data_IF_453056774604
#
_entry.id   IF_453056774604
#
_cell.length_a   1.000
_cell.length_b   1.000
_cell.length_c   1.000
_cell.angle_alpha   90.00
_cell.angle_beta   90.00
_cell.angle_gamma   90.00
#
_symmetry.space_group_name_H-M   'P 1'
#
loop_
_entity.id
_entity.type
_entity.pdbx_description
1 polymer ?
#
# COMPACT_ATOMS: atom_id res chain seq x y z
N UNK A 1 -12.74 -1.17 25.29
CA UNK A 1 -11.47 -0.59 25.52
C UNK A 1 -11.65 0.87 26.08
N UNK A 2 -11.07 1.65 26.55
CA UNK A 2 -11.22 2.27 27.07
C UNK A 2 -10.18 3.75 27.03
N UNK A 3 -10.77 5.00 25.34
CA UNK A 3 -10.04 6.18 25.39
C UNK A 3 -10.05 6.56 26.53
N UNK A 4 -8.30 7.32 26.57
CA UNK A 4 -8.37 8.47 27.80
C UNK A 4 -8.44 9.75 26.82
N UNK A 5 -8.04 10.38 27.59
CA UNK A 5 -7.79 11.74 27.54
C UNK A 5 -6.57 12.34 26.98
N UNK A 6 -6.98 13.07 25.19
CA UNK A 6 -5.49 13.74 24.97
C UNK A 6 -4.75 14.21 25.52
N UNK A 7 -3.15 14.40 25.37
CA UNK A 7 -2.58 15.12 26.04
C UNK A 7 -2.52 14.93 27.28
N UNK A 8 -2.91 13.65 28.28
CA UNK A 8 -2.65 13.31 29.51
C UNK A 8 -2.05 12.16 29.55
N UNK A 9 -1.73 12.13 30.72
CA UNK A 9 -0.81 10.16 31.11
C UNK A 9 -1.89 8.97 30.17
N UNK A 10 -3.16 9.05 30.32
CA UNK A 10 -4.13 7.98 29.94
C UNK A 10 -4.64 8.03 28.52
N UNK A 11 -3.80 9.20 28.02
CA UNK A 11 -4.23 9.38 26.44
C UNK A 11 -3.68 7.73 25.67
N UNK A 12 -5.49 7.79 25.26
CA UNK A 12 -5.08 6.70 24.11
C UNK A 12 -4.17 7.52 22.73
N UNK A 13 -2.83 6.73 22.29
CA UNK A 13 -2.05 7.43 21.28
C UNK A 13 -1.96 6.49 19.94
N UNK A 14 -2.06 7.13 18.79
CA UNK A 14 -2.12 6.58 17.50
C UNK A 14 -0.83 7.54 16.92
N UNK A 15 -0.11 6.55 16.41
CA UNK A 15 1.22 7.22 15.21
C UNK A 15 0.90 7.07 13.87
N UNK A 16 0.31 8.10 13.23
CA UNK A 16 0.04 7.64 11.63
C UNK A 16 1.59 8.33 10.79
N UNK A 17 2.16 7.08 10.53
CA UNK A 17 3.43 7.40 9.36
C UNK A 17 2.84 7.25 7.85
N UNK A 18 2.61 9.04 7.52
CA UNK A 18 2.13 8.96 6.79
C UNK A 18 1.34 10.41 7.00
N UNK A 19 1.65 11.80 6.63
CA UNK A 19 0.63 12.97 6.77
C UNK A 19 0.43 13.81 5.97
N UNK A 20 0.17 13.26 4.65
CA UNK A 20 -0.19 13.91 3.52
C UNK A 20 -1.69 14.07 3.44
N UNK A 21 -2.26 14.63 2.57
CA UNK A 21 -3.51 14.89 2.38
C UNK A 21 -4.59 13.95 2.81
N UNK A 22 -5.07 12.46 2.80
CA UNK A 22 -5.08 11.41 3.22
C UNK A 22 -5.16 11.23 5.04
N UNK A 23 -3.67 11.67 5.30
CA UNK A 23 -3.11 10.97 6.74
C UNK A 23 -3.74 12.53 7.24
N UNK A 24 -4.08 13.49 6.76
CA UNK A 24 -4.85 14.54 7.63
C UNK A 24 -6.33 14.54 7.65
N UNK A 25 -6.85 13.86 6.97
CA UNK A 25 -8.28 13.15 6.84
C UNK A 25 -8.28 12.68 8.08
N UNK A 26 -7.28 11.08 8.10
CA UNK A 26 -7.24 9.64 9.21
C UNK A 26 -7.14 10.67 10.24
N UNK A 27 -6.25 11.79 10.73
CA UNK A 27 -5.86 12.41 11.85
C UNK A 27 -7.38 12.98 12.26
N UNK A 28 -7.80 13.95 11.79
CA UNK A 28 -8.99 14.67 11.91
C UNK A 28 -10.53 13.32 12.40
N UNK A 29 -10.40 12.71 11.83
CA UNK A 29 -11.35 11.39 12.13
C UNK A 29 -11.22 10.66 13.28
N UNK A 30 -9.90 10.15 13.82
CA UNK A 30 -9.13 9.87 14.65
C UNK A 30 -9.39 10.91 16.22
N UNK A 31 -9.04 11.72 15.84
CA UNK A 31 -9.17 13.28 17.02
C UNK A 31 -10.99 13.10 17.23
N UNK A 32 -11.93 13.20 17.04
CA UNK A 32 -13.11 13.13 16.67
C UNK A 32 -13.75 11.65 17.67
N UNK A 33 -12.97 11.00 17.35
CA UNK A 33 -13.15 9.62 18.49
C UNK A 33 -12.10 9.97 20.06
N UNK A 34 -12.15 11.02 20.24
CA UNK A 34 -10.84 11.44 21.28
C UNK A 34 -9.45 10.99 21.31
N UNK A 35 -8.89 10.55 19.91
CA UNK A 35 -7.96 9.74 20.16
C UNK A 35 -6.40 10.90 20.18
N UNK A 36 -5.42 10.35 21.09
CA UNK A 36 -4.01 11.56 20.57
C UNK A 36 -3.28 11.03 19.37
N UNK A 37 -3.23 11.70 18.55
CA UNK A 37 -2.62 11.53 17.19
C UNK A 37 -1.16 12.38 17.15
N UNK A 38 -0.11 10.97 16.87
CA UNK A 38 1.11 11.84 16.51
C UNK A 38 1.47 11.49 14.62
N UNK A 39 1.14 12.69 14.14
CA UNK A 39 1.58 12.40 12.50
C UNK A 39 3.12 12.29 12.26
N UNK A 40 3.93 11.63 11.50
CA UNK A 40 4.91 11.25 11.24
C UNK A 40 5.27 11.53 9.80
N UNK A 41 6.36 12.37 9.25
CA UNK A 41 6.13 12.71 7.74
C UNK A 41 7.68 12.59 7.69
N UNK A 42 8.10 13.12 6.05
CA UNK A 42 9.61 13.35 5.87
C UNK A 42 9.80 14.68 5.64
N UNK A 43 8.81 15.52 5.08
CA UNK A 43 8.98 17.23 5.21
C UNK A 43 8.41 17.72 6.02
N UNK A 44 8.38 18.85 6.38
CA UNK A 44 7.71 19.97 7.54
C UNK A 44 6.56 20.01 6.53
N UNK A 45 5.90 20.67 7.64
CA UNK A 45 4.33 21.48 7.35
C UNK A 45 3.51 20.56 6.71
N UNK A 46 3.87 19.23 6.45
CA UNK A 46 3.20 18.12 5.97
C UNK A 46 1.54 18.44 6.57
N UNK A 47 0.36 18.43 5.66
CA UNK A 47 -1.21 18.35 5.54
C UNK A 47 -1.31 17.97 7.39
N UNK A 48 -1.05 16.66 7.69
CA UNK A 48 -1.41 16.43 8.68
C UNK A 48 -0.51 16.79 9.69
N UNK A 49 0.39 17.37 9.98
CA UNK A 49 1.15 17.98 11.25
C UNK A 49 0.27 19.42 11.04
N UNK A 50 -0.26 19.94 10.34
CA UNK A 50 -1.10 21.03 10.59
C UNK A 50 -2.64 20.87 11.81
N UNK A 51 -2.92 19.63 11.88
CA UNK A 51 -3.80 19.16 12.59
C UNK A 51 -3.55 18.37 13.76
N UNK A 52 -2.12 17.42 14.00
CA UNK A 52 -1.81 16.58 14.94
C UNK A 52 -1.64 16.88 16.17
N UNK A 53 -2.03 16.44 17.19
CA UNK A 53 -1.35 16.90 18.31
C UNK A 53 -0.08 16.81 18.78
N UNK A 54 0.56 16.24 18.01
CA UNK A 54 2.34 16.20 18.19
C UNK A 54 2.98 15.86 16.56
N UNK A 55 4.05 15.99 15.82
CA UNK A 55 3.91 15.55 14.61
C UNK A 55 6.00 15.41 14.70
N UNK A 56 6.30 14.60 13.78
CA UNK A 56 8.02 14.25 13.80
C UNK A 56 8.46 14.43 12.33
N UNK A 57 8.90 15.07 11.87
CA UNK A 57 9.45 14.99 10.60
C UNK A 57 11.38 13.91 10.35
N UNK A 58 10.74 13.27 10.34
CA UNK A 58 11.95 12.27 9.97
C UNK A 58 11.98 11.26 8.27
N UNK A 59 12.91 10.78 8.03
CA UNK A 59 13.05 9.58 7.37
C UNK A 59 12.15 8.50 7.72
N UNK A 60 11.34 8.08 7.48
CA UNK A 60 10.73 6.75 7.62
C UNK A 60 11.10 5.62 7.44
N UNK A 61 11.66 5.55 6.10
CA UNK A 61 12.61 4.46 5.83
C UNK A 61 14.19 4.19 6.27
N UNK A 62 14.37 5.00 7.33
CA UNK A 62 15.76 4.85 8.12
C UNK A 62 14.75 3.99 9.94
N UNK A 63 15.59 2.97 9.79
CA UNK A 63 15.19 1.88 10.45
C UNK A 63 15.57 2.51 12.23
N UNK A 64 16.27 3.29 11.75
CA UNK A 64 17.24 3.79 13.62
C UNK A 64 15.95 5.34 13.80
N UNK A 65 15.69 5.91 12.78
CA UNK A 65 15.01 7.33 13.06
C UNK A 65 13.41 6.86 13.49
N UNK A 66 12.62 5.73 12.52
CA UNK A 66 11.51 5.35 13.14
C UNK A 66 11.45 4.76 14.38
N UNK A 67 12.70 4.09 14.78
CA UNK A 67 12.45 2.86 16.19
C UNK A 67 12.42 4.01 17.18
N UNK A 68 13.64 5.04 16.80
CA UNK A 68 13.28 6.29 18.12
C UNK A 68 12.32 6.93 18.07
N UNK A 69 11.69 7.06 16.98
CA UNK A 69 10.35 8.42 17.49
C UNK A 69 9.10 7.22 17.78
N UNK A 70 8.95 6.02 17.94
CA UNK A 70 8.14 5.00 18.24
C UNK A 70 8.63 5.21 19.50
N UNK A 71 9.73 4.60 20.22
CA UNK A 71 10.31 4.63 21.93
C UNK A 71 10.07 5.78 22.43
N UNK A 72 10.29 6.67 21.80
CA UNK A 72 9.89 8.21 22.27
C UNK A 72 8.19 8.61 22.81
N UNK A 73 7.27 8.35 21.26
CA UNK A 73 6.06 8.76 21.68
C UNK A 73 5.10 7.38 22.35
N UNK A 74 5.70 6.81 22.10
CA UNK A 74 5.17 5.30 22.60
C UNK A 74 3.64 4.96 22.59
N UNK A 75 3.30 5.07 21.22
CA UNK A 75 1.79 5.14 20.70
C UNK A 75 1.20 3.40 21.32
N UNK A 76 0.31 3.22 21.59
CA UNK A 76 -0.73 2.12 20.98
C UNK A 76 -1.22 1.20 20.19
N UNK A 77 -1.25 2.11 19.12
CA UNK A 77 -1.16 1.74 17.84
C UNK A 77 -0.50 2.40 16.70
N UNK A 78 -0.31 2.05 15.91
CA UNK A 78 0.65 2.83 14.37
C UNK A 78 -0.34 2.47 13.11
N UNK A 79 -0.15 3.71 12.59
CA UNK A 79 -0.54 3.33 11.20
C UNK A 79 0.24 3.53 10.19
N UNK A 80 0.77 2.64 9.82
CA UNK A 80 1.36 2.85 8.11
C UNK A 80 0.19 3.44 7.18
N UNK A 81 0.73 4.27 6.18
CA UNK A 81 -0.41 5.19 5.33
C UNK A 81 0.90 5.07 4.04
N UNK A 82 2.03 5.48 4.15
CA UNK A 82 2.69 5.66 2.71
C UNK A 82 3.97 4.02 2.78
N UNK A 83 4.12 3.86 1.55
CA UNK A 83 4.99 2.59 0.60
C UNK A 83 6.65 3.27 1.70
N UNK A 84 6.60 4.32 2.15
CA UNK A 84 8.42 4.40 2.07
C UNK A 84 8.59 4.62 3.74
N UNK A 85 8.39 3.25 4.36
CA UNK A 85 8.85 2.88 5.62
C UNK A 85 9.55 1.62 5.84
N UNK A 86 10.66 1.72 7.17
CA UNK A 86 10.99 0.56 6.96
C UNK A 86 10.26 -0.58 7.98
N UNK A 87 9.90 -1.37 6.96
CA UNK A 87 8.77 -2.09 7.42
C UNK A 87 9.15 -3.26 8.39
N UNK A 88 10.57 -3.35 8.42
CA UNK A 88 11.03 -4.29 9.65
C UNK A 88 10.87 -4.12 11.18
N UNK A 89 11.08 -2.45 10.97
CA UNK A 89 10.82 -2.19 12.47
C UNK A 89 9.65 -2.07 13.08
N UNK A 90 8.86 -1.94 11.77
CA UNK A 90 6.76 -2.31 12.36
C UNK A 90 6.71 -3.87 12.70
N UNK A 91 7.61 -4.56 11.94
CA UNK A 91 7.98 -6.27 12.28
C UNK A 91 7.92 -6.33 13.50
N UNK A 92 9.30 -5.91 14.34
CA UNK A 92 9.78 -6.03 15.59
C UNK A 92 8.98 -5.90 16.60
N UNK A 93 8.40 -4.06 16.05
CA UNK A 93 7.56 -3.37 17.14
C UNK A 93 6.16 -4.55 17.79
N UNK A 94 5.51 -4.97 16.18
CA UNK A 94 4.18 -5.81 16.79
C UNK A 94 4.66 -7.08 17.42
N UNK A 95 5.76 -7.71 16.70
CA UNK A 95 6.00 -9.17 17.65
C UNK A 95 6.87 -9.31 19.06
N UNK A 96 6.79 -7.70 19.70
CA UNK A 96 7.56 -7.78 20.80
C UNK A 96 6.34 -7.19 21.73
N UNK A 97 5.03 -7.07 20.87
CA UNK A 97 3.98 -6.05 21.62
C UNK A 97 4.48 -4.79 21.94
N UNK A 98 5.01 -3.94 21.72
CA UNK A 98 5.24 -2.60 22.06
C UNK A 98 4.25 -1.59 21.58
N UNK A 99 3.58 -2.05 20.17
CA UNK A 99 2.19 -1.00 20.12
C UNK A 99 1.62 -2.64 18.96
N UNK A 100 0.10 -1.60 18.61
CA UNK A 100 -0.59 -2.76 17.57
C UNK A 100 0.13 -2.02 16.09
N UNK A 101 0.29 -2.58 15.17
CA UNK A 101 -0.03 -2.00 13.89
C UNK A 101 -0.90 -2.52 12.87
N UNK A 102 -1.64 -1.31 12.47
CA UNK A 102 -2.99 -1.94 11.73
C UNK A 102 -2.99 -1.05 10.21
N UNK A 103 -2.82 -1.51 9.09
CA UNK A 103 -2.52 -3.25 8.71
C UNK A 103 -1.61 -3.32 9.28
N UNK A 104 -1.53 -4.66 9.78
CA UNK A 104 -0.29 -5.76 10.41
C UNK A 104 1.32 -4.93 9.64
N UNK A 105 1.73 -5.06 10.29
CA UNK A 105 3.12 -4.89 9.70
C UNK A 105 3.44 -5.72 8.79
N UNK A 106 2.98 -7.10 8.40
CA UNK A 106 3.53 -8.09 7.63
C UNK A 106 2.48 -7.46 6.05
N UNK A 107 1.19 -7.00 6.61
CA UNK A 107 0.59 -6.40 5.59
C UNK A 107 1.02 -5.16 4.71
N UNK A 108 1.46 -4.32 5.47
CA UNK A 108 2.10 -3.40 5.13
C UNK A 108 3.47 -3.77 4.65
N UNK A 109 4.58 -4.30 5.07
CA UNK A 109 5.60 -5.13 4.25
C UNK A 109 5.52 -5.84 3.08
N UNK A 110 4.22 -6.58 2.63
CA UNK A 110 3.88 -6.95 1.24
C UNK A 110 3.33 -6.24 0.01
N UNK A 111 2.23 -5.30 1.11
CA UNK A 111 1.73 -4.34 0.05
C UNK A 111 2.67 -3.25 -0.54
N UNK A 112 3.41 -2.68 0.70
CA UNK A 112 4.39 -1.84 -0.31
C UNK A 112 5.72 -2.04 -1.64
N UNK A 113 5.14 -3.58 -1.76
CA UNK A 113 6.52 -4.35 -2.30
C UNK A 113 5.76 -5.24 -3.47
N UNK A 114 5.63 -4.54 -4.87
CA UNK A 114 4.81 -5.25 -5.73
C UNK A 114 5.40 -6.47 -5.92
N UNK A 115 6.50 -7.00 -5.64
CA UNK A 115 6.85 -8.73 -5.96
C UNK A 115 6.43 -9.18 -4.67
N UNK A 116 6.77 -8.98 -3.57
CA UNK A 116 5.83 -9.48 -2.59
C UNK A 116 4.41 -10.17 -2.74
N UNK A 117 3.56 -8.50 -2.82
CA UNK A 117 1.93 -8.76 -2.81
C UNK A 117 1.89 -9.99 -4.03
N UNK A 118 2.35 -9.83 -5.59
CA UNK A 118 2.05 -10.67 -6.59
C UNK A 118 2.59 -12.07 -5.96
N UNK A 119 3.88 -12.28 -5.67
CA UNK A 119 3.91 -13.81 -5.08
C UNK A 119 3.05 -14.43 -3.91
N UNK A 120 2.55 -13.63 -3.03
CA UNK A 120 0.87 -14.00 -2.28
C UNK A 120 0.32 -14.59 -3.00
N UNK A 121 -0.24 -13.50 -4.11
CA UNK A 121 -1.46 -13.97 -4.88
C UNK A 121 -1.03 -14.58 -5.55
N UNK A 122 -0.68 -14.88 -6.69
CA UNK A 122 -0.12 -15.60 -7.35
C UNK A 122 0.00 -17.12 -7.34
N UNK A 123 1.25 -17.21 -6.24
CA UNK A 123 2.42 -18.29 -5.91
C UNK A 123 1.85 -19.11 -4.77
N UNK A 124 1.61 -18.45 -3.75
CA UNK A 124 0.97 -19.02 -2.29
C UNK A 124 -0.25 -19.17 -2.16
N UNK A 125 -1.43 -18.40 -2.80
CA UNK A 125 -2.96 -18.13 -2.86
C UNK A 125 -3.27 -18.80 -4.26
N UNK A 126 -2.85 -18.54 -5.49
CA UNK A 126 -3.58 -19.71 -6.46
C UNK A 126 -4.29 -18.82 -7.29
N UNK A 127 -4.23 -17.45 -6.74
CA UNK A 127 -5.32 -16.61 -7.43
C UNK A 127 -5.29 -16.26 -8.86
N UNK A 128 -5.90 -15.74 -9.93
CA UNK A 128 -5.31 -15.67 -10.92
C UNK A 128 -4.64 -13.85 -11.04
N UNK A 129 -4.06 -13.88 -11.61
CA UNK A 129 -3.42 -12.57 -11.81
C UNK A 129 -2.81 -12.64 -13.43
N UNK A 130 -2.54 -11.19 -14.17
CA UNK A 130 -1.80 -11.11 -15.26
C UNK A 130 -0.46 -12.05 -15.22
N UNK A 131 -0.01 -12.45 -16.31
CA UNK A 131 1.17 -12.84 -16.86
C UNK A 131 2.27 -12.25 -16.03
N UNK A 132 3.27 -12.77 -15.30
CA UNK A 132 4.19 -11.34 -15.03
C UNK A 132 5.48 -12.24 -15.06
N UNK A 133 7.09 -11.39 -14.49
CA UNK A 133 8.17 -11.71 -13.93
C UNK A 133 9.02 -10.44 -13.30
N UNK A 134 10.18 -10.72 -12.76
CA UNK A 134 10.87 -9.87 -12.10
C UNK A 134 12.28 -9.59 -13.12
N UNK A 135 12.22 -8.81 -13.04
CA UNK A 135 14.05 -8.57 -13.94
C UNK A 135 14.59 -7.54 -13.32
N UNK A 136 15.63 -7.83 -12.89
CA UNK A 136 16.62 -7.03 -12.00
C UNK A 136 18.05 -6.50 -13.03
N UNK A 137 17.80 -6.31 -14.10
CA UNK A 137 19.10 -5.67 -15.36
C UNK A 137 17.98 -5.73 -16.46
N UNK A 138 18.42 -5.09 -17.69
CA UNK A 138 17.93 -4.51 -18.52
C UNK A 138 17.69 -5.73 -19.78
N UNK A 139 18.94 -6.60 -19.59
CA UNK A 139 19.14 -8.47 -20.49
C UNK A 139 17.94 -9.27 -19.73
N UNK A 140 18.20 -9.23 -18.85
CA UNK A 140 16.58 -10.37 -17.86
C UNK A 140 15.67 -9.51 -17.94
N UNK A 141 15.44 -8.17 -18.37
CA UNK A 141 13.99 -7.55 -18.90
C UNK A 141 13.62 -7.98 -20.09
N UNK A 142 14.30 -8.12 -21.20
CA UNK A 142 13.85 -8.47 -22.52
C UNK A 142 13.88 -9.93 -22.53
N UNK A 143 14.78 -9.86 -22.04
CA UNK A 143 14.60 -12.17 -21.90
C UNK A 143 13.07 -12.33 -21.51
N UNK A 144 12.55 -12.01 -20.01
CA UNK A 144 11.50 -12.00 -19.68
C UNK A 144 10.16 -11.82 -20.63
N UNK A 145 10.33 -10.73 -21.65
CA UNK A 145 9.63 -10.23 -22.56
C UNK A 145 9.32 -11.50 -23.55
N UNK A 146 10.54 -11.34 -24.34
CA UNK A 146 10.59 -11.77 -25.68
C UNK A 146 10.96 -13.41 -25.53
N UNK A 147 10.62 -14.30 -24.57
CA UNK A 147 10.10 -15.65 -23.77
C UNK A 147 9.27 -15.62 -23.41
N UNK A 148 8.41 -15.10 -22.92
CA UNK A 148 7.35 -14.85 -21.74
C UNK A 148 5.98 -13.93 -21.97
N UNK A 149 6.67 -13.25 -21.82
CA UNK A 149 5.47 -12.35 -21.28
C UNK A 149 4.79 -11.69 -23.06
N UNK A 150 5.69 -11.03 -24.00
CA UNK A 150 5.58 -10.92 -24.87
C UNK A 150 5.22 -8.97 -25.29
N UNK A 151 4.38 -9.04 -26.20
CA UNK A 151 4.21 -7.03 -26.51
C UNK A 151 2.32 -6.89 -26.75
N UNK A 152 1.81 -6.24 -26.51
CA UNK A 152 2.09 -5.18 -25.69
C UNK A 152 2.53 -5.58 -23.75
N UNK A 153 3.06 -5.14 -23.42
CA UNK A 153 3.26 -5.81 -21.93
C UNK A 153 3.61 -4.55 -20.79
N UNK A 154 3.60 -4.32 -20.03
CA UNK A 154 3.41 -3.12 -18.96
C UNK A 154 4.93 -3.13 -17.78
N UNK A 155 5.65 -2.33 -18.09
CA UNK A 155 6.80 -2.71 -17.35
C UNK A 155 6.65 -1.49 -15.93
N UNK A 156 7.10 -2.11 -14.76
CA UNK A 156 6.66 -0.95 -13.74
C UNK A 156 8.08 -1.09 -12.35
N UNK A 157 8.21 -0.35 -11.77
CA UNK A 157 9.26 -0.12 -10.62
C UNK A 157 8.82 -1.10 -9.56
N UNK A 158 9.44 -1.61 -8.34
CA UNK A 158 8.82 -2.86 -7.68
C UNK A 158 8.24 -2.16 -6.79
N UNK A 159 8.80 -0.59 -6.63
CA UNK A 159 8.04 0.04 -5.57
C UNK A 159 7.66 1.54 -6.16
N UNK A 160 6.67 1.91 -5.96
CA UNK A 160 6.40 3.00 -7.03
C UNK A 160 4.45 3.10 -6.57
N UNK A 161 4.05 4.43 -6.51
CA UNK A 161 2.71 4.82 -6.51
C UNK A 161 2.40 5.56 -7.46
N UNK A 162 0.98 5.62 -7.65
CA UNK A 162 0.47 6.77 -8.60
C UNK A 162 1.06 6.63 -10.12
N UNK A 163 1.58 5.52 -10.82
CA UNK A 163 2.13 5.04 -11.93
C UNK A 163 2.98 5.65 -12.41
N UNK A 164 4.27 6.24 -11.59
CA UNK A 164 5.40 6.49 -11.61
C UNK A 164 6.34 5.87 -12.22
N UNK A 165 6.87 6.12 -13.13
CA UNK A 165 7.97 4.86 -13.75
C UNK A 165 7.42 3.64 -14.63
N UNK A 166 5.89 3.69 -14.71
CA UNK A 166 5.51 2.65 -15.13
C UNK A 166 5.27 3.23 -16.71
N UNK A 167 5.35 2.30 -17.83
CA UNK A 167 5.45 2.84 -19.12
C UNK A 167 4.67 1.28 -19.71
N UNK A 168 3.78 1.61 -20.71
CA UNK A 168 4.01 0.40 -22.11
C UNK A 168 4.56 0.41 -22.80
N UNK A 169 4.98 -0.65 -23.34
CA UNK A 169 5.84 -1.16 -23.82
C UNK A 169 5.49 -2.05 -25.78
N UNK A 170 5.64 -1.37 -26.47
CA UNK A 170 4.87 -2.32 -27.71
C UNK A 170 5.74 -3.09 -28.72
N UNK A 171 7.13 -2.71 -28.49
CA UNK A 171 7.58 -2.79 -29.60
C UNK A 171 9.31 -3.07 -28.73
N UNK A 172 10.29 -4.09 -28.73
CA UNK A 172 11.37 -4.61 -28.02
C UNK A 172 12.66 -2.77 -28.32
N UNK A 173 12.37 -2.42 -29.26
CA UNK A 173 13.13 -1.27 -29.02
C UNK A 173 12.77 -0.04 -27.87
N UNK A 174 11.29 0.28 -27.35
CA UNK A 174 10.93 0.52 -26.27
C UNK A 174 11.39 0.31 -24.71
N UNK A 175 11.93 -0.97 -24.59
CA UNK A 175 12.43 -1.82 -23.64
C UNK A 175 13.07 -0.94 -22.97
N UNK A 176 14.55 -1.04 -23.38
CA UNK A 176 15.29 0.11 -22.76
C UNK A 176 14.73 1.63 -22.10
N UNK A 177 14.38 2.11 -22.66
CA UNK A 177 13.56 3.34 -22.86
C UNK A 177 12.23 3.18 -21.09
N UNK A 178 11.90 2.33 -21.60
CA UNK A 178 11.18 1.78 -20.29
C UNK A 178 11.37 1.23 -18.99
N UNK A 179 12.86 0.44 -19.06
CA UNK A 179 13.50 -0.16 -17.82
C UNK A 179 14.27 1.44 -17.26
N UNK A 180 14.97 2.79 -17.66
CA UNK A 180 15.35 3.92 -17.73
C UNK A 180 13.94 4.88 -16.73
N UNK A 181 12.76 4.93 -17.37
CA UNK A 181 12.03 5.54 -16.72
C UNK A 181 11.29 4.69 -15.57
N UNK A 182 11.43 3.41 -15.12
CA UNK A 182 11.23 2.78 -13.93
C UNK A 182 12.42 2.80 -13.14
N UNK A 183 13.61 2.47 -13.84
CA UNK A 183 14.72 3.16 -12.81
C UNK A 183 14.55 4.90 -12.10
N UNK A 184 14.25 5.44 -12.70
CA UNK A 184 13.45 6.93 -12.49
C UNK A 184 12.83 7.41 -11.68
N UNK A 185 11.67 6.28 -11.56
CA UNK A 185 10.26 6.73 -11.12
C UNK A 185 10.43 6.18 -9.57
N UNK A 186 10.80 5.26 -9.52
CA UNK A 186 11.19 4.36 -8.37
C UNK A 186 11.27 5.39 -6.44
N UNK A 187 10.51 4.65 -5.97
CA UNK A 187 10.72 5.65 -4.47
C UNK A 187 11.97 5.34 -3.64
N UNK A 188 12.33 3.77 -4.40
CA UNK A 188 13.36 2.99 -3.99
C UNK A 188 14.15 2.77 -5.13
N UNK A 189 15.29 3.19 -4.99
CA UNK A 189 16.30 2.22 -6.10
C UNK A 189 16.91 0.71 -6.00
N UNK A 190 15.81 0.49 -5.97
CA UNK A 190 16.09 -1.24 -5.90
C UNK A 190 16.66 -2.21 -7.05
N UNK A 191 16.62 -1.35 -7.86
CA UNK A 191 17.48 -1.83 -9.42
C UNK A 191 16.11 -2.99 -9.88
N UNK A 192 14.73 -2.76 -9.69
CA UNK A 192 14.51 -4.20 -10.06
C UNK A 192 13.31 -3.86 -10.61
N UNK A 193 12.67 -4.44 -11.65
CA UNK A 193 11.47 -4.15 -12.14
C UNK A 193 10.09 -5.49 -12.05
N UNK A 194 8.77 -4.95 -12.20
CA UNK A 194 7.86 -6.16 -12.65
C UNK A 194 7.53 -5.97 -14.14
N UNK A 195 7.48 -6.59 -14.98
CA UNK A 195 6.77 -6.77 -16.41
C UNK A 195 5.89 -7.73 -16.36
N UNK A 196 4.62 -7.18 -16.91
CA UNK A 196 3.63 -7.86 -16.96
C UNK A 196 2.42 -7.51 -18.02
N UNK A 197 1.81 -8.50 -18.73
CA UNK A 197 1.05 -8.73 -19.20
C UNK A 197 0.17 -7.92 -19.07
N UNK A 198 -0.17 -7.13 -20.52
CA UNK A 198 -1.15 -6.44 -20.85
C UNK A 198 -2.64 -6.49 -20.99
N UNK A 199 -3.77 -6.83 -19.68
CA UNK A 199 -4.69 -7.36 -19.81
C UNK A 199 -5.89 -6.55 -20.47
N UNK A 200 -7.39 -6.71 -21.50
CA UNK A 200 -7.56 -6.07 -22.31
C UNK A 200 -8.89 -6.50 -21.42
N UNK A 201 -9.44 -5.29 -20.36
CA UNK A 201 -10.42 -5.44 -19.55
C UNK A 201 -11.62 -4.43 -19.88
N UNK A 202 -12.48 -5.05 -19.49
CA UNK A 202 -13.60 -3.89 -19.53
C UNK A 202 -14.00 -2.80 -18.73
N UNK A 203 -13.80 -3.12 -17.34
CA UNK A 203 -13.42 -1.58 -16.46
C UNK A 203 -12.92 -2.34 -15.30
N UNK A 204 -12.41 -1.24 -14.56
CA UNK A 204 -11.24 -1.54 -13.29
C UNK A 204 -11.95 -0.88 -12.13
N UNK A 205 -11.90 -1.85 -11.14
CA UNK A 205 -12.30 -1.72 -10.12
C UNK A 205 -11.56 -1.80 -8.54
N UNK A 206 -11.93 -0.99 -7.68
CA UNK A 206 -11.17 -0.82 -6.09
C UNK A 206 -11.92 -1.73 -5.42
N UNK A 207 -12.01 -2.26 -4.88
CA UNK A 207 -13.06 -3.16 -3.44
C UNK A 207 -12.19 -2.84 -2.24
N UNK A 208 -12.66 -1.74 -1.48
CA UNK A 208 -12.55 -1.45 -0.16
C UNK A 208 -12.88 -2.78 0.38
N UNK A 209 -12.11 -3.07 1.88
CA UNK A 209 -12.41 -4.11 2.27
C UNK A 209 -12.06 -4.05 3.60
N UNK A 210 -12.82 -4.38 4.66
CA UNK A 210 -12.21 -3.96 6.04
C UNK A 210 -12.10 -5.64 7.33
N UNK A 211 -11.20 -5.71 7.44
CA UNK A 211 -11.45 -6.65 8.85
C UNK A 211 -11.59 -6.24 9.31
N UNK A 212 -12.26 -6.87 10.53
CA UNK A 212 -12.65 -6.13 11.54
C UNK A 212 -13.14 -7.08 13.13
N UNK A 213 -13.03 -7.67 14.09
CA UNK A 213 -13.77 -7.99 15.77
C UNK A 213 -14.81 -7.53 15.55
N UNK A 214 -15.97 -8.44 15.34
CA UNK A 214 -17.01 -8.11 15.99
C UNK A 214 -17.60 -8.34 17.15
N UNK A 215 -18.23 -8.52 17.99
CA UNK A 215 -18.86 -8.63 19.27
C UNK A 215 -18.44 -9.81 20.21
N UNK A 216 -18.47 -10.49 19.30
CA UNK A 216 -17.75 -11.91 20.22
C UNK A 216 -16.25 -12.04 19.69
N UNK A 217 -15.43 -10.74 19.08
CA UNK A 217 -14.14 -11.08 19.04
C UNK A 217 -13.24 -12.03 17.84
N UNK A 218 -15.06 -12.16 16.93
CA UNK A 218 -14.12 -13.39 15.97
C UNK A 218 -13.93 -12.13 14.61
N UNK A 219 -12.84 -11.88 14.09
CA UNK A 219 -12.42 -11.30 13.29
C UNK A 219 -13.43 -11.73 11.52
N UNK A 220 -14.42 -10.59 10.95
CA UNK A 220 -14.72 -10.74 10.03
C UNK A 220 -14.50 -9.68 9.08
N UNK A 221 -14.71 -10.09 7.88
CA UNK A 221 -14.58 -9.56 6.29
C UNK A 221 -15.57 -8.60 5.75
N UNK A 222 -15.36 -7.61 5.73
CA UNK A 222 -16.83 -6.68 5.17
C UNK A 222 -16.10 -6.02 4.11
N UNK A 223 -16.85 -6.01 2.82
CA UNK A 223 -16.82 -5.18 0.92
C UNK A 223 -17.60 -3.92 1.19
N UNK A 224 -17.02 -3.17 0.79
CA UNK A 224 -17.90 -1.33 0.49
C UNK A 224 -18.19 -2.24 -0.91
N UNK A 225 -19.42 -1.35 -1.82
CA UNK A 225 -19.97 -1.52 -2.97
C UNK A 225 -18.34 -1.63 -3.82
N UNK A 226 -18.25 -1.96 -4.99
CA UNK A 226 -17.29 -1.95 -5.83
C UNK A 226 -17.23 -0.58 -6.13
N UNK A 227 -16.05 0.38 -6.71
CA UNK A 227 -15.69 1.94 -6.95
C UNK A 227 -15.45 1.22 -8.26
N UNK A 228 -15.81 2.14 -9.51
CA UNK A 228 -15.22 1.49 -10.34
C UNK A 228 -14.84 2.88 -10.63
N UNK A 229 -13.25 3.09 -11.89
CA UNK A 229 -12.69 4.21 -11.66
C UNK A 229 -11.97 4.09 -13.35
N UNK A 230 -11.71 5.32 -14.08
CA UNK A 230 -10.75 5.64 -15.14
C UNK A 230 -9.46 6.35 -14.91
N UNK A 231 -8.99 5.76 -15.25
CA UNK A 231 -7.25 6.24 -15.25
C UNK A 231 -7.16 6.56 -17.02
N UNK A 232 -5.87 8.13 -16.90
CA UNK A 232 -5.39 8.44 -18.02
C UNK A 232 -4.27 8.64 -18.22
N UNK A 233 -3.15 7.77 -18.88
CA UNK A 233 -2.11 7.95 -18.93
C UNK A 233 -1.34 7.79 -16.89
N UNK A 234 -1.98 7.13 -16.37
CA UNK A 234 -2.06 6.53 -15.52
C UNK A 234 -2.32 7.34 -14.09
N UNK A 235 -2.80 8.63 -14.58
CA UNK A 235 -3.75 9.52 -13.61
C UNK A 235 -4.96 8.99 -13.17
N UNK A 236 -4.98 8.89 -12.21
CA UNK A 236 -7.11 8.55 -11.75
C UNK A 236 -7.43 9.58 -11.94
N UNK A 237 -8.48 9.64 -12.66
CA UNK A 237 -9.24 10.83 -13.66
C UNK A 237 -10.89 10.70 -12.73
N UNK A 238 -11.26 9.98 -12.96
CA UNK A 238 -12.74 9.76 -12.28
C UNK A 238 -12.82 8.55 -11.69
N UNK A 239 -13.98 8.39 -10.46
CA UNK A 239 -14.66 7.12 -10.26
C UNK A 239 -16.24 7.68 -9.43
N UNK A 240 -16.65 6.25 -9.72
CA UNK A 240 -17.80 6.06 -9.09
C UNK A 240 -18.15 4.90 -8.08
N UNK A 241 -19.45 4.92 -7.44
CA UNK A 241 -19.90 4.23 -6.74
C UNK A 241 -21.25 3.87 -6.67
N UNK A 242 -22.01 2.68 -6.76
CA UNK A 242 -21.28 1.26 -7.26
C UNK A 242 -20.58 1.53 -8.85
N UNK A 243 -19.87 0.51 -9.27
CA UNK A 243 -19.35 -0.02 -10.54
C UNK A 243 -20.71 -1.03 -10.66
N UNK A 244 -21.40 -1.11 -11.64
CA UNK A 244 -22.24 -2.32 -12.10
C UNK A 244 -21.46 -3.24 -12.57
N UNK A 245 -21.29 -4.20 -12.04
CA UNK A 245 -21.23 -5.48 -12.29
C UNK A 245 -21.98 -6.90 -12.65
N UNK A 246 -21.90 -7.96 -12.68
CA UNK A 246 -22.16 -9.28 -13.02
C UNK A 246 -22.55 -9.60 -11.95
N UNK A 247 -23.38 -10.74 -11.11
CA UNK A 247 -23.11 -11.47 -9.72
C UNK A 247 -22.28 -12.38 -9.52
N UNK A 248 -21.93 -12.87 -10.69
CA UNK A 248 -20.99 -13.41 -10.45
C UNK A 248 -19.83 -12.46 -10.45
N UNK A 249 -18.92 -11.59 -11.14
CA UNK A 249 -17.83 -10.90 -11.29
C UNK A 249 -17.71 -10.22 -10.20
N UNK A 250 -18.91 -9.98 -9.51
CA UNK A 250 -18.71 -9.58 -7.55
C UNK A 250 -18.78 -10.32 -6.88
N UNK A 251 -18.89 -11.64 -7.19
CA UNK A 251 -18.65 -12.91 -5.93
C UNK A 251 -17.54 -13.36 -6.30
N UNK A 252 -17.21 -13.18 -7.35
CA UNK A 252 -15.26 -13.83 -7.80
C UNK A 252 -14.36 -12.33 -7.21
N UNK A 253 -15.13 -11.25 -7.46
CA UNK A 253 -13.96 -10.34 -7.16
C UNK A 253 -14.15 -10.23 -5.22
N UNK A 254 -15.45 -10.48 -4.73
CA UNK A 254 -14.63 -10.45 -3.01
C UNK A 254 -14.64 -11.68 -2.65
N UNK A 255 -14.61 -12.60 -3.67
CA UNK A 255 -13.66 -14.16 -2.34
C UNK A 255 -12.08 -13.87 -3.14
N UNK A 256 -11.28 -12.99 -3.79
CA UNK A 256 -10.12 -12.70 -3.92
C UNK A 256 -9.99 -11.98 -3.41
N UNK A 257 -10.84 -11.14 -3.11
CA UNK A 257 -10.22 -9.62 -1.69
C UNK A 257 -9.94 -10.42 -0.51
N UNK A 258 -11.22 -11.26 0.21
CA UNK A 258 -11.10 -12.05 1.09
C UNK A 258 -9.91 -13.29 1.31
N UNK A 259 -9.29 -13.94 0.49
CA UNK A 259 -8.37 -14.96 0.13
C UNK A 259 -7.35 -14.12 0.26
N UNK A 260 -7.45 -12.69 0.24
CA UNK A 260 -5.89 -11.83 -0.30
C UNK A 260 -5.60 -11.09 1.43
N UNK A 261 -6.66 -10.72 2.18
CA UNK A 261 -6.71 -9.74 3.31
C UNK A 261 -6.99 -10.95 4.43
N UNK A 262 -6.85 -12.03 4.32
CA UNK A 262 -6.98 -12.99 5.68
C UNK A 262 -5.69 -13.72 5.38
N UNK A 263 -4.75 -13.97 4.18
CA UNK A 263 -2.99 -13.81 4.33
C UNK A 263 -2.61 -12.75 4.86
N UNK A 264 -2.55 -11.66 4.44
CA UNK A 264 -2.51 -10.85 5.19
C UNK A 264 -2.26 -10.19 7.02
#
# INVERSE_FOLDING_TARGET
MRIGTPLSKTATRVMLLGAGELGKEVIIALQRLGVEVVAVDRYANAPGHQVAHRFHVINMADARALQSVIELERPWLIVPEIEAIATEVLMRVEQSGFAEVIPTARAAQLTMNREGIRRLAAEELGLPTSQYAFADDLASLRHAIDQGIGYPCLVKPVMSSSGKGQSTVHTPEEVEKAWDAAAAGGRVNSGKVIVEEMIPFDYEITLLTVRACDASGVIQTYFCEPIGHRQVQGDYVESWQPQAMTPQALAQSRAVAQKVTEAL
#
